data_IF_073034201523
#
_entry.id   IF_073034201523
#
_cell.length_a   1.000
_cell.length_b   1.000
_cell.length_c   1.000
_cell.angle_alpha   90.00
_cell.angle_beta   90.00
_cell.angle_gamma   90.00
#
_symmetry.space_group_name_H-M   'P 1'
#
loop_
_entity.id
_entity.type
_entity.pdbx_description
1 polymer ?
#
# COMPACT_ATOMS: atom_id res chain seq x y z
N UNK A 1 5.64 -10.67 -18.28
CA UNK A 1 6.16 -9.02 -18.37
C UNK A 1 5.70 -8.49 -16.87
N UNK A 2 6.07 -8.02 -16.34
CA UNK A 2 5.42 -7.21 -14.40
C UNK A 2 4.84 -6.53 -14.85
N UNK A 3 3.34 -7.01 -14.04
CA UNK A 3 2.58 -6.00 -14.01
C UNK A 3 2.70 -4.39 -13.03
N UNK A 4 3.63 -4.25 -12.17
CA UNK A 4 3.97 -3.54 -11.16
C UNK A 4 4.77 -1.78 -12.28
N UNK A 5 4.47 -1.37 -11.76
CA UNK A 5 4.30 0.35 -12.04
C UNK A 5 5.74 0.49 -11.31
N UNK A 6 5.37 0.20 -9.96
CA UNK A 6 6.40 1.43 -8.83
C UNK A 6 7.19 -0.09 -8.58
N UNK A 7 8.43 0.17 -8.27
CA UNK A 7 9.26 -1.23 -7.74
C UNK A 7 9.22 -0.67 -5.86
N UNK A 8 8.43 -2.03 -5.27
CA UNK A 8 8.22 -1.71 -3.61
C UNK A 8 9.78 -1.57 -3.39
N UNK A 9 9.59 -0.31 -2.39
CA UNK A 9 10.91 -0.22 -1.45
C UNK A 9 10.77 -1.10 -0.09
N UNK A 10 11.94 -1.65 -0.44
CA UNK A 10 12.39 -2.92 0.49
C UNK A 10 13.60 -2.28 1.75
N UNK A 11 13.28 -2.51 2.73
CA UNK A 11 14.22 -1.86 3.65
C UNK A 11 15.27 -2.99 3.97
N UNK A 12 16.31 -2.40 4.02
CA UNK A 12 18.05 -3.39 4.33
C UNK A 12 17.89 -4.60 5.35
N UNK A 13 16.95 -4.36 5.90
CA UNK A 13 16.71 -5.59 7.45
C UNK A 13 15.21 -5.96 7.22
N UNK A 14 14.72 -5.76 5.96
CA UNK A 14 13.20 -6.56 5.67
C UNK A 14 13.34 -7.90 5.83
N UNK A 15 14.18 -8.77 5.94
CA UNK A 15 14.37 -9.87 6.12
C UNK A 15 14.08 -10.65 7.43
N UNK A 16 14.65 -9.33 8.62
CA UNK A 16 15.04 -9.71 9.77
C UNK A 16 13.71 -9.45 10.49
N UNK A 17 12.93 -8.50 9.73
CA UNK A 17 11.59 -8.05 9.79
C UNK A 17 11.37 -6.89 11.66
N UNK A 18 10.20 -7.12 11.98
CA UNK A 18 9.88 -6.72 13.15
C UNK A 18 9.13 -7.74 14.17
N UNK A 19 10.33 -7.68 15.04
CA UNK A 19 10.00 -9.09 15.87
C UNK A 19 9.91 -10.53 15.20
N UNK A 20 10.81 -10.88 14.50
CA UNK A 20 10.58 -11.54 12.93
C UNK A 20 9.80 -11.83 12.13
N UNK A 21 8.62 -10.85 12.15
CA UNK A 21 7.39 -10.59 11.25
C UNK A 21 7.86 -9.65 10.26
N UNK A 22 7.74 -9.95 8.93
CA UNK A 22 8.07 -9.10 7.17
C UNK A 22 6.88 -8.61 7.29
N UNK A 23 6.73 -7.12 7.55
CA UNK A 23 5.80 -6.50 7.51
C UNK A 23 5.31 -5.39 6.08
N UNK A 24 4.75 -5.49 4.82
CA UNK A 24 4.43 -5.30 4.29
C UNK A 24 3.74 -3.40 4.45
N UNK A 25 3.97 -2.60 3.84
CA UNK A 25 3.10 -1.73 4.30
C UNK A 25 2.44 -1.24 2.78
N UNK A 26 1.25 -1.19 2.52
CA UNK A 26 0.35 -0.98 1.03
C UNK A 26 0.10 0.05 1.30
N UNK A 27 0.44 1.36 0.39
CA UNK A 27 -0.74 2.76 0.68
C UNK A 27 -1.55 2.73 -0.72
N UNK A 28 -2.14 3.65 -0.75
CA UNK A 28 -3.35 3.33 -1.84
C UNK A 28 -2.66 3.89 -3.29
N UNK A 29 -1.86 5.42 -2.91
CA UNK A 29 -1.44 5.92 -4.51
C UNK A 29 -0.78 6.92 -4.40
N UNK A 30 0.57 7.48 -5.33
CA UNK A 30 0.71 8.95 -5.53
C UNK A 30 0.19 9.10 -6.68
N UNK A 31 0.49 11.09 -6.28
CA UNK A 31 -0.59 11.34 -7.13
C UNK A 31 0.46 12.17 -8.00
N UNK A 32 -0.25 12.58 -8.94
CA UNK A 32 0.49 13.54 -10.33
C UNK A 32 0.79 15.07 -9.94
N UNK A 33 -0.36 15.46 -9.11
CA UNK A 33 -0.01 16.47 -8.47
C UNK A 33 0.99 16.97 -7.89
N UNK A 34 1.71 17.55 -7.83
CA UNK A 34 2.95 18.15 -7.63
C UNK A 34 2.84 18.89 -6.11
N UNK A 35 1.05 19.95 -6.36
CA UNK A 35 0.89 20.57 -5.10
C UNK A 35 0.25 20.08 -4.06
N UNK A 36 -0.43 18.89 -4.53
CA UNK A 36 -1.32 18.78 -3.39
C UNK A 36 -2.67 19.01 -3.28
N UNK A 37 -2.68 19.77 -4.12
CA UNK A 37 -4.17 21.47 -4.16
C UNK A 37 -5.18 20.97 -5.24
N UNK A 38 -5.23 19.47 -5.79
CA UNK A 38 -6.65 19.57 -6.77
C UNK A 38 -6.02 18.41 -7.54
N UNK A 39 -6.87 18.42 -8.37
CA UNK A 39 -7.27 17.15 -9.01
C UNK A 39 -6.40 17.78 -11.01
N UNK A 40 -6.20 16.34 -11.75
CA UNK A 40 -5.82 16.85 -12.80
C UNK A 40 -6.69 16.41 -13.61
N UNK A 41 -7.93 16.83 -13.70
CA UNK A 41 -9.28 16.98 -14.57
C UNK A 41 -9.13 17.24 -15.93
N UNK A 42 -8.29 18.43 -15.89
CA UNK A 42 -7.81 19.24 -17.08
C UNK A 42 -6.81 18.66 -17.80
N UNK A 43 -5.90 17.59 -17.69
CA UNK A 43 -4.87 16.69 -17.80
C UNK A 43 -5.58 16.13 -19.19
N UNK A 44 -4.97 16.38 -20.71
CA UNK A 44 -5.75 15.48 -21.59
C UNK A 44 -5.83 13.82 -21.80
N UNK A 45 -5.18 13.32 -20.46
CA UNK A 45 -5.19 12.01 -19.95
C UNK A 45 -5.92 11.47 -19.24
N UNK A 46 -6.42 12.13 -18.62
CA UNK A 46 -7.25 12.11 -17.35
C UNK A 46 -8.27 10.88 -17.65
N UNK A 47 -8.80 10.90 -18.57
CA UNK A 47 -9.61 10.12 -19.07
C UNK A 47 -9.60 8.76 -19.11
N UNK A 48 -8.30 8.70 -19.51
CA UNK A 48 -7.02 7.56 -19.87
C UNK A 48 -6.70 7.02 -18.12
N UNK A 49 -6.33 7.88 -17.14
CA UNK A 49 -5.73 7.29 -16.57
C UNK A 49 -6.87 7.11 -15.14
N UNK A 50 -8.08 7.49 -15.87
CA UNK A 50 -9.28 7.13 -14.73
C UNK A 50 -10.33 5.88 -15.19
N UNK A 51 -9.55 5.47 -16.29
CA UNK A 51 -10.20 4.18 -17.03
C UNK A 51 -9.77 2.79 -16.80
N UNK A 52 -9.96 2.32 -16.06
CA UNK A 52 -9.92 0.52 -15.60
C UNK A 52 -9.00 -0.40 -16.86
N UNK A 53 -9.50 -0.01 -17.93
CA UNK A 53 -9.50 -1.10 -19.49
C UNK A 53 -8.81 -0.70 -19.83
N UNK A 54 -8.32 0.32 -19.84
CA UNK A 54 -7.23 1.46 -20.42
C UNK A 54 -5.57 1.26 -19.95
N UNK A 55 -5.93 1.13 -18.83
CA UNK A 55 -4.84 1.18 -17.24
C UNK A 55 -4.57 -0.34 -17.96
N UNK A 56 -5.05 -1.48 -17.90
CA UNK A 56 -5.07 -2.84 -18.18
C UNK A 56 -3.98 -2.84 -19.94
N UNK A 57 -4.19 -1.97 -20.32
CA UNK A 57 -2.71 -2.32 -22.16
C UNK A 57 -1.86 -1.70 -21.95
N UNK A 58 -0.93 -2.54 -22.33
CA UNK A 58 0.51 -2.37 -22.37
C UNK A 58 1.06 -0.97 -22.62
N UNK A 59 0.06 -0.57 -23.83
CA UNK A 59 0.14 1.16 -24.21
C UNK A 59 0.18 2.29 -23.29
N UNK A 60 -0.44 1.80 -22.08
CA UNK A 60 -0.73 3.32 -21.15
C UNK A 60 0.43 4.04 -20.33
N UNK A 61 1.51 2.70 -20.35
CA UNK A 61 2.80 3.43 -19.55
C UNK A 61 3.15 4.47 -20.83
N UNK A 62 3.20 4.32 -21.97
CA UNK A 62 3.53 5.08 -23.24
C UNK A 62 2.65 6.57 -22.99
N UNK A 63 1.26 6.64 -22.77
CA UNK A 63 0.76 7.92 -22.60
C UNK A 63 0.63 9.30 -21.87
N UNK A 64 1.22 8.46 -20.48
CA UNK A 64 1.09 9.34 -18.92
C UNK A 64 2.59 10.12 -18.97
N UNK A 65 1.82 11.49 -19.15
CA UNK A 65 3.31 12.67 -19.13
C UNK A 65 4.21 12.47 -18.04
N UNK A 66 3.72 12.15 -16.92
CA UNK A 66 4.06 12.41 -15.98
C UNK A 66 5.40 10.97 -16.06
N UNK A 67 5.21 9.61 -16.74
CA UNK A 67 5.68 8.49 -16.61
C UNK A 67 6.60 8.75 -17.67
N UNK A 68 6.72 10.07 -18.95
CA UNK A 68 7.21 9.71 -20.23
C UNK A 68 8.69 10.92 -19.63
N UNK A 69 8.35 11.89 -18.48
CA UNK A 69 9.27 12.77 -18.05
C UNK A 69 9.91 12.57 -16.73
N UNK A 70 9.36 11.66 -16.15
CA UNK A 70 10.37 10.82 -14.63
C UNK A 70 10.73 9.13 -14.73
N UNK A 71 10.47 8.83 -15.63
CA UNK A 71 11.27 7.52 -16.59
C UNK A 71 11.60 6.48 -15.20
N UNK A 72 12.95 7.24 -14.73
CA UNK A 72 13.63 6.04 -14.13
C UNK A 72 13.31 6.22 -12.60
N UNK A 73 12.46 7.51 -12.16
CA UNK A 73 11.81 7.92 -10.99
C UNK A 73 10.53 7.38 -10.64
N UNK A 74 10.15 6.73 -11.55
CA UNK A 74 8.83 5.79 -11.02
C UNK A 74 9.14 4.95 -10.09
N UNK A 75 10.05 3.83 -10.75
CA UNK A 75 10.46 2.57 -10.12
C UNK A 75 10.95 2.92 -8.40
N UNK A 76 11.50 4.06 -8.51
CA UNK A 76 11.79 4.55 -7.36
C UNK A 76 11.17 5.17 -6.23
N UNK A 77 10.02 5.62 -6.98
CA UNK A 77 9.00 6.38 -5.79
C UNK A 77 8.49 6.23 -4.51
N UNK A 78 8.41 5.14 -3.41
CA UNK A 78 8.20 4.57 -3.05
C UNK A 78 9.44 4.90 -2.03
N UNK A 79 10.46 4.72 -2.50
CA UNK A 79 11.82 5.20 -2.03
C UNK A 79 12.47 6.46 -1.77
N UNK A 80 11.57 7.33 -2.46
CA UNK A 80 12.06 8.36 -2.50
C UNK A 80 11.06 9.74 -1.44
N UNK A 81 9.93 8.50 -1.40
CA UNK A 81 8.68 9.62 -0.28
C UNK A 81 8.99 9.29 0.99
N UNK A 82 9.64 7.89 1.00
CA UNK A 82 10.40 7.60 2.59
C UNK A 82 11.54 8.44 2.72
N UNK A 83 12.26 8.45 2.10
CA UNK A 83 13.78 9.27 2.16
C UNK A 83 13.01 10.88 2.76
N UNK A 84 12.25 11.57 1.80
CA UNK A 84 11.82 12.83 1.97
C UNK A 84 10.65 13.13 3.39
N UNK A 85 10.72 12.18 4.21
CA UNK A 85 10.14 11.63 5.53
C UNK A 85 8.70 12.55 5.21
N UNK A 86 8.07 12.02 4.54
CA UNK A 86 6.77 12.61 4.52
C UNK A 86 5.82 12.39 5.94
N UNK A 87 5.06 13.10 5.98
CA UNK A 87 3.86 13.63 7.25
C UNK A 87 3.63 12.00 7.62
N UNK A 88 3.41 11.38 6.90
CA UNK A 88 2.05 10.09 6.69
C UNK A 88 3.42 8.60 7.36
N UNK A 89 4.42 8.95 6.61
CA UNK A 89 5.43 7.54 6.71
C UNK A 89 6.37 7.68 7.88
N UNK A 90 6.24 9.29 8.77
CA UNK A 90 6.96 9.49 9.86
C UNK A 90 6.16 9.13 11.22
N UNK A 91 4.87 9.22 10.65
CA UNK A 91 3.85 9.12 11.40
C UNK A 91 3.29 7.42 12.18
N UNK A 92 3.11 7.00 10.62
CA UNK A 92 3.35 5.37 10.77
C UNK A 92 4.65 5.16 11.35
N UNK A 93 6.10 5.56 11.23
CA UNK A 93 7.00 5.15 11.86
C UNK A 93 6.75 4.96 13.11
N UNK A 94 6.48 6.21 13.44
CA UNK A 94 6.25 6.04 15.28
C UNK A 94 5.44 5.48 15.45
N UNK A 95 4.18 5.16 15.26
CA UNK A 95 2.90 4.26 15.57
C UNK A 95 4.00 2.40 15.84
N UNK A 96 5.21 1.96 14.90
CA UNK A 96 5.10 0.94 14.95
C UNK A 96 6.65 0.87 15.40
N UNK A 97 7.20 1.86 15.89
CA UNK A 97 8.29 2.02 16.86
C UNK A 97 8.09 0.78 18.23
N UNK A 98 6.62 1.54 18.93
CA UNK A 98 6.43 0.66 19.76
C UNK A 98 6.45 -0.67 19.80
N UNK A 99 6.78 -1.85 18.80
CA UNK A 99 7.16 -2.94 18.92
C UNK A 99 8.14 -3.39 18.07
N UNK A 100 9.06 -2.29 18.06
CA UNK A 100 10.56 -2.56 17.66
C UNK A 100 11.30 -2.81 18.90
N UNK A 101 12.21 -3.78 18.98
CA UNK A 101 12.93 -3.88 19.77
C UNK A 101 14.25 -2.72 20.01
N UNK A 102 14.50 -2.04 19.00
CA UNK A 102 15.55 -0.83 18.77
C UNK A 102 14.77 0.19 18.11
N UNK A 103 15.40 1.74 18.56
CA UNK A 103 14.88 2.84 18.33
C UNK A 103 15.56 3.20 16.49
N UNK A 104 16.17 1.83 15.77
CA UNK A 104 16.43 1.67 14.75
C UNK A 104 15.28 2.10 13.42
N UNK A 105 15.53 2.73 12.56
CA UNK A 105 14.72 3.65 11.50
C UNK A 105 13.95 2.20 11.14
N UNK A 106 11.96 2.11 11.26
CA UNK A 106 12.01 0.79 11.16
C UNK A 106 11.30 0.60 10.06
N UNK A 107 11.58 1.39 8.61
CA UNK A 107 11.51 1.54 7.63
C UNK A 107 12.96 0.75 7.08
N UNK A 108 13.75 0.54 7.29
CA UNK A 108 14.83 -0.62 7.22
C UNK A 108 14.61 -1.49 7.88
N UNK A 109 13.55 -2.57 8.32
CA UNK A 109 12.73 -3.85 8.48
C UNK A 109 11.06 -3.85 7.80
N UNK A 110 10.49 -3.01 7.28
CA UNK A 110 9.40 -2.93 6.62
C UNK A 110 9.52 -2.57 5.22
N UNK A 111 9.04 -3.36 4.03
CA UNK A 111 8.54 -3.04 2.70
C UNK A 111 7.19 -2.09 2.84
N UNK A 112 7.51 -1.30 1.65
CA UNK A 112 6.26 -0.16 0.91
C UNK A 112 6.59 -0.53 -0.63
N UNK A 113 4.94 -0.12 -0.79
CA UNK A 113 4.54 -0.11 -2.09
C UNK A 113 3.44 0.62 -2.02
N UNK A 114 2.61 0.99 -3.25
CA UNK A 114 0.98 1.22 -3.31
C UNK A 114 0.57 0.60 -4.03
N UNK A 115 -0.94 0.24 -3.88
CA UNK A 115 -2.07 -0.59 -4.41
C UNK A 115 -2.10 -0.12 -5.98
N UNK A 116 -2.25 0.71 -6.38
CA UNK A 116 -2.58 1.70 -7.43
C UNK A 116 -1.44 2.20 -8.46
N UNK A 117 -0.89 0.81 -9.28
CA UNK A 117 -0.38 0.76 -10.14
C UNK A 117 0.21 1.77 -11.33
N UNK A 118 0.01 2.95 -10.73
CA UNK A 118 0.19 4.90 -11.01
C UNK A 118 0.09 6.00 -10.31
N UNK A 119 0.27 6.79 -11.30
CA UNK A 119 0.16 8.46 -10.65
C UNK A 119 -1.44 8.51 -10.58
N UNK A 120 -2.40 8.38 -9.31
CA UNK A 120 -3.43 8.79 -9.51
C UNK A 120 -3.44 10.49 -9.77
N UNK A 121 -4.70 11.08 -10.51
CA UNK A 121 -5.17 12.52 -10.97
C UNK A 121 -5.73 13.49 -9.76
N UNK A 122 -5.95 12.27 -9.10
CA UNK A 122 -6.70 12.98 -7.89
C UNK A 122 -5.77 12.85 -6.54
N UNK A 123 -6.30 13.30 -5.65
CA UNK A 123 -6.33 13.04 -4.08
C UNK A 123 -7.00 12.12 -3.49
N UNK A 124 -7.94 11.61 -3.35
CA UNK A 124 -8.50 10.73 -3.27
C UNK A 124 -8.48 9.30 -3.92
N UNK A 125 -7.76 8.35 -4.06
CA UNK A 125 -8.05 6.94 -5.05
C UNK A 125 -9.86 6.39 -4.48
N UNK A 126 -10.06 6.40 -5.76
CA UNK A 126 -11.48 6.50 -6.32
C UNK A 126 -11.87 4.83 -6.53
N UNK A 127 -12.18 3.86 -6.17
CA UNK A 127 -12.54 2.43 -6.65
C UNK A 127 -12.84 2.48 -8.31
N UNK A 128 -13.25 2.99 -8.67
CA UNK A 128 -13.06 3.37 -10.34
C UNK A 128 -12.08 3.88 -10.86
N UNK A 129 -10.86 3.55 -10.33
CA UNK A 129 -9.61 4.09 -10.71
C UNK A 129 -9.11 2.34 -10.86
N UNK A 130 -9.11 1.99 -9.85
CA UNK A 130 -8.94 0.22 -9.47
C UNK A 130 -8.78 -0.51 -10.96
N UNK A 131 -7.70 -1.27 -10.87
CA UNK A 131 -7.68 -2.66 -12.10
C UNK A 131 -7.43 -3.51 -11.96
N UNK A 132 -7.52 -4.56 -12.30
CA UNK A 132 -7.22 -5.98 -12.65
C UNK A 132 -5.47 -5.72 -12.69
N UNK A 133 -4.68 -5.01 -13.13
CA UNK A 133 -3.43 -4.67 -13.31
C UNK A 133 -2.89 -4.43 -11.69
N UNK A 134 -3.59 -3.36 -11.19
CA UNK A 134 -3.17 -3.11 -9.39
C UNK A 134 -3.47 -4.53 -8.48
N UNK A 135 -4.43 -5.56 -8.81
CA UNK A 135 -4.33 -6.44 -8.22
C UNK A 135 -3.19 -7.56 -8.41
N UNK A 136 -2.79 -7.72 -9.83
CA UNK A 136 -1.88 -8.72 -10.19
C UNK A 136 -0.39 -8.24 -9.56
N UNK A 137 -0.83 -6.96 -9.55
CA UNK A 137 1.04 -6.17 -9.19
C UNK A 137 0.93 -6.30 -7.44
N UNK A 138 0.10 -6.78 -7.23
CA UNK A 138 0.25 -6.50 -5.43
C UNK A 138 0.07 -7.88 -5.32
N UNK A 139 -0.23 -9.01 -5.76
CA UNK A 139 -0.20 -10.75 -5.90
C UNK A 139 0.81 -10.84 -6.74
N UNK A 140 1.66 -10.21 -7.29
CA UNK A 140 3.20 -10.27 -7.68
C UNK A 140 4.35 -10.07 -6.65
N UNK A 141 3.75 -8.93 -5.66
CA UNK A 141 4.74 -8.33 -4.60
C UNK A 141 4.60 -9.37 -3.55
N UNK A 142 3.03 -9.64 -3.43
CA UNK A 142 2.95 -10.61 -2.19
C UNK A 142 4.01 -11.80 -2.49
N UNK A 143 3.85 -12.39 -3.44
CA UNK A 143 4.96 -13.73 -3.65
C UNK A 143 6.24 -13.36 -3.52
N UNK A 144 6.59 -12.33 -4.14
CA UNK A 144 8.35 -11.90 -4.18
C UNK A 144 8.69 -11.91 -2.84
N UNK A 145 7.59 -10.55 -1.70
CA UNK A 145 8.51 -10.26 -0.67
C UNK A 145 7.98 -11.23 0.63
N UNK A 146 6.80 -12.36 0.09
CA UNK A 146 6.40 -12.92 1.33
C UNK A 146 6.06 -12.51 2.36
N UNK A 147 5.79 -11.59 3.22
CA UNK A 147 5.11 -10.65 4.12
C UNK A 147 4.12 -11.60 5.08
N UNK A 148 4.35 -11.68 6.31
CA UNK A 148 3.39 -12.19 7.13
C UNK A 148 2.41 -11.16 7.62
N UNK A 149 2.73 -10.01 7.72
CA UNK A 149 1.55 -9.14 7.56
C UNK A 149 1.73 -8.10 6.44
N UNK A 150 0.58 -7.80 5.94
CA UNK A 150 0.26 -6.45 5.13
C UNK A 150 -0.54 -5.27 5.72
N UNK A 151 -0.06 -4.66 5.79
CA UNK A 151 -0.72 -2.88 6.92
C UNK A 151 -1.45 -1.92 5.39
N UNK A 152 -2.85 -2.00 5.46
CA UNK A 152 -3.01 -0.95 3.66
C UNK A 152 -3.62 -0.04 4.60
N UNK A 153 -3.58 0.96 4.26
CA UNK A 153 -3.56 2.55 3.92
C UNK A 153 -4.43 2.87 3.21
N UNK A 154 -6.00 3.08 3.85
CA UNK A 154 -7.30 3.10 3.13
C UNK A 154 -8.61 2.13 3.04
N UNK A 155 -9.35 2.06 3.09
CA UNK A 155 -10.87 1.24 2.77
C UNK A 155 -10.76 1.09 1.26
N UNK A 156 -11.10 1.85 0.73
CA UNK A 156 -11.05 1.56 -0.79
C UNK A 156 -9.83 0.55 -1.35
N UNK A 157 -9.21 0.10 -1.08
CA UNK A 157 -8.29 -0.67 -1.33
C UNK A 157 -8.81 -2.04 -0.77
N UNK A 158 -8.91 -2.36 0.21
CA UNK A 158 -9.37 -3.33 0.63
C UNK A 158 -10.76 -4.03 0.66
N UNK A 159 -11.55 -3.06 0.21
CA UNK A 159 -12.95 -3.50 -0.82
C UNK A 159 -12.82 -4.22 -1.72
N UNK A 160 -11.40 -3.76 -2.58
CA UNK A 160 -11.23 -4.07 -3.87
C UNK A 160 -10.60 -5.51 -3.61
N UNK A 161 -9.24 -5.60 -2.87
CA UNK A 161 -8.81 -7.06 -2.19
C UNK A 161 -9.60 -8.20 -1.81
N UNK A 162 -10.75 -7.84 -1.16
CA UNK A 162 -11.81 -8.60 -0.93
C UNK A 162 -12.60 -9.16 -1.53
N UNK A 163 -13.24 -8.16 -3.07
CA UNK A 163 -14.00 -8.53 -4.30
C UNK A 163 -12.84 -9.41 -4.86
N UNK A 164 -12.00 -9.63 -5.15
CA UNK A 164 -11.20 -10.47 -5.72
C UNK A 164 -10.87 -11.51 -5.24
N UNK A 165 -11.90 -12.47 -4.51
CA UNK A 165 -12.20 -13.37 -3.65
C UNK A 165 -11.15 -14.53 -3.91
N UNK A 166 -10.27 -14.59 -4.62
CA UNK A 166 -9.22 -15.67 -5.23
C UNK A 166 -8.37 -16.12 -3.77
N UNK A 167 -8.05 -15.36 -3.02
CA UNK A 167 -7.50 -15.81 -1.90
C UNK A 167 -7.00 -15.52 -0.53
N UNK A 168 -8.70 -15.00 -0.51
CA UNK A 168 -8.82 -14.09 0.76
C UNK A 168 -9.79 -15.41 1.67
N UNK A 169 -9.32 -16.00 2.74
CA UNK A 169 -10.10 -17.24 3.59
C UNK A 169 -10.75 -16.59 4.16
N UNK A 170 -10.81 -15.79 5.33
CA UNK A 170 -11.72 -14.76 5.95
C UNK A 170 -11.77 -13.40 6.24
N UNK A 171 -12.45 -13.17 6.97
CA UNK A 171 -12.37 -11.57 7.56
C UNK A 171 -12.95 -11.06 8.88
N UNK A 172 -12.87 -10.96 9.53
CA UNK A 172 -12.99 -10.46 11.09
C UNK A 172 -12.91 -8.68 10.82
N UNK A 173 -13.85 -8.58 11.61
CA UNK A 173 -14.01 -6.95 12.18
C UNK A 173 -13.66 -6.84 13.72
N UNK A 174 -12.05 -6.14 13.61
CA UNK A 174 -12.07 -5.80 14.99
C UNK A 174 -13.13 -5.32 15.62
N UNK A 175 -13.62 -5.84 16.64
CA UNK A 175 -14.17 -5.23 18.19
C UNK A 175 -14.36 -3.55 18.34
N UNK A 176 -15.03 -3.30 18.32
CA UNK A 176 -15.54 -1.51 18.53
C UNK A 176 -14.45 -0.57 17.63
N UNK A 177 -14.28 -1.16 16.50
CA UNK A 177 -13.94 -0.06 15.40
C UNK A 177 -14.40 -0.53 14.35
N UNK A 178 -13.82 0.50 12.89
CA UNK A 178 -14.15 0.33 11.69
C UNK A 178 -12.99 -0.32 10.81
N UNK A 179 -11.75 -1.10 11.64
CA UNK A 179 -10.75 -1.88 11.16
C UNK A 179 -10.96 -3.29 10.53
N UNK A 180 -10.50 -3.96 9.79
CA UNK A 180 -10.75 -5.21 9.44
C UNK A 180 -9.51 -6.31 9.50
N UNK A 181 -9.10 -7.36 9.89
CA UNK A 181 -8.24 -8.02 9.31
C UNK A 181 -9.20 -8.97 8.44
N UNK A 182 -7.94 -9.39 7.65
CA UNK A 182 -8.34 -10.67 6.63
C UNK A 182 -7.44 -11.22 6.29
N UNK A 183 -7.33 -12.88 6.42
CA UNK A 183 -6.38 -13.68 5.99
C UNK A 183 -6.68 -13.98 4.65
N UNK A 184 -5.21 -13.94 4.14
CA UNK A 184 -4.79 -13.66 2.84
C UNK A 184 -3.86 -15.71 2.59
N UNK A 185 -4.84 -16.59 1.89
CA UNK A 185 -3.79 -17.39 1.13
C UNK A 185 -3.29 -17.63 0.10
N UNK A 186 -2.51 -17.54 -0.31
CA UNK A 186 -1.77 -17.77 -2.04
C UNK A 186 -1.23 -19.48 -1.90
N UNK A 187 -1.60 -19.88 -3.28
CA UNK A 187 -0.87 -21.76 -3.53
C UNK A 187 0.69 -21.20 -3.53
N UNK A 188 1.37 -20.44 -3.56
CA UNK A 188 2.59 -19.80 -3.91
C UNK A 188 3.35 -19.37 -2.54
N UNK A 189 2.82 -19.34 -1.30
CA UNK A 189 3.32 -18.61 0.17
C UNK A 189 2.75 -19.74 0.88
N UNK A 190 3.75 -20.33 1.76
CA UNK A 190 3.90 -21.52 2.40
C UNK A 190 2.61 -21.35 3.96
N UNK A 191 2.13 -19.83 4.01
CA UNK A 191 1.88 -19.12 5.24
C UNK A 191 0.62 -18.61 4.45
N UNK A 192 0.02 -17.92 5.81
CA UNK A 192 -1.20 -17.31 5.76
C UNK A 192 -0.28 -15.79 6.20
N UNK A 193 -1.13 -14.98 5.40
CA UNK A 193 -0.85 -13.51 5.56
C UNK A 193 -2.04 -12.47 6.06
N UNK A 194 -1.87 -12.01 6.99
CA UNK A 194 -2.77 -11.18 7.91
C UNK A 194 -2.58 -9.78 7.16
N UNK A 195 -3.83 -9.22 6.85
CA UNK A 195 -3.74 -8.01 6.04
C UNK A 195 -4.96 -7.21 7.61
N UNK A 196 -4.08 -6.44 7.23
CA UNK A 196 -5.07 -5.54 8.52
C UNK A 196 -5.45 -3.67 7.46
N UNK A 197 -6.48 -3.65 7.75
CA UNK A 197 -7.10 -3.02 6.99
C UNK A 197 -6.95 -1.43 8.19
N UNK A 198 -6.29 -0.01 7.44
CA UNK A 198 -5.95 1.16 8.11
C UNK A 198 -6.48 2.34 7.60
N UNK A 199 -7.05 3.14 8.59
CA UNK A 199 -6.95 4.39 7.66
C UNK A 199 -5.59 5.03 7.65
N UNK A 200 -5.59 5.85 6.43
CA UNK A 200 -4.42 6.50 6.12
C UNK A 200 -3.54 7.49 7.35
N UNK A 201 -2.25 6.94 7.67
CA UNK A 201 -2.15 7.63 8.86
C UNK A 201 -2.05 9.23 8.76
N UNK A 202 -2.22 9.81 7.56
CA UNK A 202 -2.55 11.29 7.70
C UNK A 202 -4.02 11.93 7.94
N UNK A 203 -5.02 10.65 7.86
CA UNK A 203 -6.28 10.83 8.41
C UNK A 203 -6.64 11.51 9.63
N UNK A 204 -7.49 12.50 9.99
CA UNK A 204 -7.47 12.52 11.71
C UNK A 204 -7.81 11.62 12.20
N UNK A 205 -9.02 10.92 11.51
CA UNK A 205 -9.48 9.77 12.37
C UNK A 205 -8.26 8.63 12.89
N UNK A 206 -7.21 8.72 12.53
CA UNK A 206 -6.02 7.04 12.55
C UNK A 206 -5.97 7.65 14.12
N UNK A 207 -5.91 8.95 14.57
CA UNK A 207 -5.65 9.69 16.09
C UNK A 207 -6.27 9.42 16.88
N UNK A 208 -8.01 9.39 16.66
CA UNK A 208 -8.53 9.59 17.63
C UNK A 208 -9.05 7.95 17.79
N UNK A 209 -8.84 7.16 18.44
CA UNK A 209 -9.55 6.16 19.24
C UNK A 209 -9.14 4.78 19.07
N UNK A 210 -8.68 4.60 17.94
CA UNK A 210 -8.52 3.52 17.78
C UNK A 210 -7.21 3.02 17.03
N UNK A 211 -5.79 3.59 17.54
CA UNK A 211 -4.50 3.15 17.52
C UNK A 211 -4.56 2.16 18.77
N UNK A 212 -5.17 2.05 20.01
CA UNK A 212 -4.82 1.38 20.97
C UNK A 212 -4.98 0.23 20.66
N UNK A 213 -6.36 -0.35 19.93
CA UNK A 213 -6.92 -1.30 19.34
C UNK A 213 -5.91 -1.85 18.58
N UNK A 214 -5.74 -1.13 17.61
CA UNK A 214 -4.69 -1.41 16.71
C UNK A 214 -3.28 -1.99 17.19
N UNK A 215 -2.94 -1.25 18.02
CA UNK A 215 -1.47 -1.77 18.88
C UNK A 215 -1.58 -3.46 19.91
N UNK A 216 -2.88 -3.32 19.93
CA UNK A 216 -3.24 -4.45 20.99
C UNK A 216 -2.79 -5.66 20.24
N UNK A 217 -3.98 -5.46 18.54
CA UNK A 217 -3.90 -6.71 17.76
C UNK A 217 -2.22 -6.75 17.23
N UNK A 218 -2.11 -5.50 16.79
CA UNK A 218 -0.16 -5.73 16.19
C UNK A 218 0.87 -6.63 17.08
N UNK A 219 0.17 -6.60 18.44
CA UNK A 219 0.90 -7.23 20.06
C UNK A 219 0.82 -8.67 19.87
N UNK A 220 -0.09 -9.42 19.49
CA UNK A 220 -0.87 -10.56 19.13
C UNK A 220 0.32 -10.77 17.79
N UNK A 221 -0.66 -10.32 17.23
CA UNK A 221 0.53 -10.85 15.62
C UNK A 221 1.88 -10.86 15.55
N UNK A 222 2.33 -9.91 16.14
CA UNK A 222 3.58 -9.66 16.42
C UNK A 222 4.40 -10.80 17.70
N UNK A 223 3.29 -11.92 18.39
CA UNK A 223 4.30 -12.92 18.93
C UNK A 223 4.54 -14.18 18.55
#
# INVERSE_FOLDING_TARGET
>A
MSKRFFKPFVGSKYNEGIRGKKILVLGASFYCNKDGKGSREKCEYFTECTNPEKKDSSKFDAICPVYKNTGLLLSEEPSNAISENYKAYQTFAKFIEQFGDNKEDVWQRMAFTDYLQFFSPTIKTKKSYLSNRDFEAFCETLIELQPDIVIAWGMAIIEEIRENNQFVIDKERLPDTEWYVCHIKMPTINHEISLICSYHPAAPKYWYGDLDKLAKYMKEELK
#
